data_IF_243359907748
#
_entry.id   IF_243359907748
#
_cell.length_a   1.000
_cell.length_b   1.000
_cell.length_c   1.000
_cell.angle_alpha   90.00
_cell.angle_beta   90.00
_cell.angle_gamma   90.00
#
_symmetry.space_group_name_H-M   'P 1'
#
loop_
_entity.id
_entity.type
_entity.pdbx_description
1 polymer ?
#
# COMPACT_ATOMS: atom_id res chain seq x y z
N UNK A 1 -14.46 10.12 13.59
CA UNK A 1 -14.47 9.88 12.53
C UNK A 1 -13.31 10.60 11.77
N UNK A 2 -13.32 11.65 11.72
CA UNK A 2 -12.44 12.02 10.75
C UNK A 2 -10.78 12.06 11.54
N UNK A 3 -10.21 12.06 12.55
CA UNK A 3 -9.29 11.53 13.48
C UNK A 3 -9.09 9.94 12.60
N UNK A 4 -9.98 9.63 12.61
CA UNK A 4 -9.42 8.02 11.94
C UNK A 4 -9.18 7.76 10.68
N UNK A 5 -9.71 8.40 9.79
CA UNK A 5 -9.22 8.48 8.48
C UNK A 5 -7.95 9.14 8.09
N UNK A 6 -8.04 10.34 8.72
CA UNK A 6 -6.08 11.01 9.07
C UNK A 6 -5.60 10.02 9.16
N UNK A 7 -5.57 9.28 10.47
CA UNK A 7 -4.39 8.30 11.23
C UNK A 7 -4.48 7.54 9.53
N UNK A 8 -5.36 6.56 9.21
CA UNK A 8 -5.71 5.63 8.17
C UNK A 8 -4.99 5.92 6.76
N UNK A 9 -4.88 7.44 6.29
CA UNK A 9 -3.89 7.55 5.27
C UNK A 9 -2.69 7.89 5.53
N UNK A 10 -2.34 8.22 6.85
CA UNK A 10 -1.14 7.87 7.00
C UNK A 10 -0.44 6.24 6.94
N UNK A 11 -1.22 6.02 7.69
CA UNK A 11 -0.86 4.39 7.67
C UNK A 11 -0.79 3.83 6.27
N UNK A 12 -1.60 4.32 5.16
CA UNK A 12 -1.24 3.44 4.16
C UNK A 12 -0.23 4.57 3.33
N UNK A 13 0.13 5.58 3.06
CA UNK A 13 0.88 6.32 2.83
C UNK A 13 2.56 5.42 3.27
N UNK A 14 2.36 4.81 4.64
CA UNK A 14 4.08 4.23 5.17
C UNK A 14 3.66 2.93 4.35
N UNK A 15 2.78 2.25 4.54
CA UNK A 15 2.34 0.58 4.28
C UNK A 15 2.54 0.86 2.68
N UNK A 16 2.33 1.48 1.56
CA UNK A 16 2.17 2.03 0.56
C UNK A 16 3.74 2.12 -0.21
N UNK A 17 4.36 3.31 0.24
CA UNK A 17 6.14 3.13 0.43
C UNK A 17 6.32 2.51 -0.04
N UNK A 18 6.53 1.84 1.97
CA UNK A 18 7.24 0.17 1.68
C UNK A 18 6.91 -1.18 0.90
N UNK A 19 5.41 -0.80 0.68
CA UNK A 19 5.12 -2.28 -0.59
C UNK A 19 5.89 -1.50 -1.97
N UNK A 20 6.18 -0.47 -2.42
CA UNK A 20 6.58 0.36 -3.92
C UNK A 20 8.38 0.00 -3.68
N UNK A 21 8.94 0.53 -1.99
CA UNK A 21 10.64 0.14 -1.89
C UNK A 21 10.88 -1.50 -1.81
N UNK A 22 9.62 -2.20 -1.47
CA UNK A 22 10.39 -3.99 -1.34
C UNK A 22 9.79 -4.60 -2.46
N UNK A 23 8.86 -3.97 -3.73
CA UNK A 23 8.86 -4.48 -4.73
C UNK A 23 10.25 -4.18 -5.73
N UNK A 24 10.77 -2.75 -5.60
CA UNK A 24 11.71 -2.08 -6.24
C UNK A 24 12.78 -2.85 -5.65
N UNK A 25 13.37 -3.06 -4.28
CA UNK A 25 14.50 -4.42 -3.76
C UNK A 25 14.45 -5.56 -4.41
N UNK A 26 12.91 -5.86 -4.58
CA UNK A 26 13.01 -7.76 -5.08
C UNK A 26 12.67 -7.84 -6.52
N UNK A 27 12.49 -6.62 -7.22
CA UNK A 27 12.53 -6.94 -8.64
C UNK A 27 13.12 -5.48 -9.18
N UNK A 28 12.99 -4.05 -9.32
CA UNK A 28 13.70 -3.18 -9.80
C UNK A 28 15.04 -3.45 -9.77
N UNK A 29 16.14 -4.12 -8.48
CA UNK A 29 17.33 -3.80 -8.73
C UNK A 29 18.09 -5.32 -9.61
N UNK A 30 17.13 -5.73 -10.28
CA UNK A 30 17.79 -6.90 -11.24
C UNK A 30 18.30 -5.71 -12.31
N UNK A 31 17.17 -4.50 -13.38
CA UNK A 31 17.67 -3.85 -13.63
C UNK A 31 19.01 -3.21 -13.55
N UNK A 32 19.60 -3.56 -14.49
CA UNK A 32 21.37 -3.21 -14.63
C UNK A 32 21.41 -1.73 -15.82
N UNK A 33 20.38 -1.42 -16.49
CA UNK A 33 20.64 -0.40 -17.53
C UNK A 33 20.61 0.86 -17.05
N UNK A 34 21.22 1.78 -17.73
CA UNK A 34 21.14 3.68 -17.53
C UNK A 34 19.54 3.61 -17.51
N UNK A 35 18.81 3.41 -18.10
CA UNK A 35 17.31 4.11 -19.04
C UNK A 35 15.99 3.61 -17.94
N UNK A 36 16.44 2.88 -16.45
CA UNK A 36 15.73 3.09 -15.51
C UNK A 36 15.92 3.20 -14.64
N UNK A 37 14.99 4.42 -14.16
CA UNK A 37 15.40 5.35 -13.31
C UNK A 37 14.96 4.86 -11.52
N UNK A 38 15.62 3.63 -11.10
CA UNK A 38 14.84 2.95 -9.97
C UNK A 38 15.28 3.14 -8.73
N UNK A 39 15.13 2.81 -7.76
CA UNK A 39 15.70 3.41 -6.56
C UNK A 39 17.10 3.25 -6.24
N UNK A 40 17.96 2.39 -7.65
CA UNK A 40 19.81 2.52 -7.52
C UNK A 40 20.02 3.90 -7.76
N UNK A 41 19.40 5.38 -8.71
CA UNK A 41 19.73 5.89 -9.40
C UNK A 41 19.13 7.20 -8.85
N UNK A 42 17.72 7.11 -8.32
CA UNK A 42 16.79 7.89 -8.03
C UNK A 42 17.11 8.19 -5.90
N UNK A 43 17.77 6.81 -5.40
CA UNK A 43 18.20 7.21 -3.69
C UNK A 43 16.79 7.05 -3.38
N UNK A 44 17.16 8.30 -2.33
CA UNK A 44 15.93 8.69 -1.33
C UNK A 44 15.15 9.41 -2.07
N UNK A 45 15.17 10.05 -3.41
CA UNK A 45 14.34 10.76 -4.03
C UNK A 45 12.81 9.40 -4.02
N UNK A 46 13.33 8.17 -4.57
CA UNK A 46 12.24 7.13 -4.70
C UNK A 46 11.47 6.62 -3.91
N UNK A 47 11.32 6.98 -2.80
CA UNK A 47 10.17 6.42 -1.18
C UNK A 47 9.44 7.93 -1.51
N UNK A 48 9.54 8.96 -1.53
CA UNK A 48 9.50 10.74 -1.30
C UNK A 48 8.15 10.27 -2.61
N UNK A 49 8.96 10.37 -4.12
CA UNK A 49 8.23 10.23 -4.92
C UNK A 49 6.64 9.04 -4.78
N UNK A 50 7.15 7.79 -3.87
CA UNK A 50 5.66 7.03 -3.73
C UNK A 50 5.36 7.41 -2.64
N UNK A 51 5.49 8.04 -2.14
CA UNK A 51 4.77 8.92 -0.77
C UNK A 51 3.76 9.90 -1.26
N UNK A 52 4.46 10.62 -2.12
CA UNK A 52 3.26 11.85 -2.67
C UNK A 52 2.37 10.87 -4.07
N UNK A 53 2.79 10.07 -4.41
CA UNK A 53 1.80 9.47 -4.95
C UNK A 53 0.67 8.94 -4.21
N UNK A 54 1.15 7.99 -2.78
CA UNK A 54 0.28 7.60 -1.94
C UNK A 54 -0.83 8.64 -1.15
N UNK A 55 -0.35 10.21 -1.45
CA UNK A 55 -0.99 10.95 -0.72
C UNK A 55 -2.27 11.42 -1.78
N UNK A 56 -2.25 10.83 -2.79
CA UNK A 56 -3.47 11.25 -4.05
C UNK A 56 -4.33 10.40 -4.13
N UNK A 57 -3.42 8.88 -4.11
CA UNK A 57 -4.09 7.74 -4.42
C UNK A 57 -5.04 7.73 -3.15
N UNK A 58 -4.65 7.89 -1.63
CA UNK A 58 -5.76 7.60 -0.71
C UNK A 58 -7.03 8.01 -0.85
N UNK A 59 -7.54 9.50 -0.51
CA UNK A 59 -8.47 10.37 -0.98
C UNK A 59 -9.36 9.80 -2.40
N UNK A 60 -8.31 9.76 -3.36
CA UNK A 60 -9.42 9.55 -4.37
C UNK A 60 -9.68 8.05 -4.38
N UNK A 61 -8.66 6.86 -3.82
CA UNK A 61 -9.53 5.99 -4.27
C UNK A 61 -10.15 4.78 -2.95
N UNK A 62 -9.10 4.73 -1.74
CA UNK A 62 -8.93 4.11 -0.93
C UNK A 62 -9.79 5.18 0.24
N UNK A 63 -9.97 5.86 0.26
CA UNK A 63 -11.31 6.44 1.21
C UNK A 63 -12.70 6.57 0.61
N UNK A 64 -13.09 6.35 0.04
CA UNK A 64 -14.56 6.39 -0.40
C UNK A 64 -14.35 4.34 -0.75
N UNK A 65 -13.27 3.85 -1.06
CA UNK A 65 -13.56 2.03 -0.71
C UNK A 65 -13.67 2.05 0.98
N UNK A 66 -13.10 2.83 1.69
CA UNK A 66 -13.06 2.38 3.12
C UNK A 66 -14.56 2.82 3.48
N UNK A 67 -14.91 3.97 3.24
CA UNK A 67 -16.23 4.60 3.53
C UNK A 67 -17.28 3.51 3.07
N UNK A 68 -17.52 3.23 1.71
CA UNK A 68 -18.18 1.79 1.40
C UNK A 68 -18.02 0.54 2.09
N UNK A 69 -16.74 0.23 2.18
CA UNK A 69 -17.12 -1.30 3.27
C UNK A 69 -17.33 -0.85 4.48
N UNK A 70 -17.40 0.11 5.50
CA UNK A 70 -17.58 0.32 6.46
C UNK A 70 -19.37 0.87 6.80
N UNK A 71 -20.17 1.08 4.92
CA UNK A 71 -21.32 1.31 5.74
C UNK A 71 -22.23 0.29 5.31
N UNK A 72 -21.56 -0.50 4.09
CA UNK A 72 -22.30 -1.81 3.77
C UNK A 72 -21.54 -3.49 4.40
N UNK A 73 -20.06 -3.46 4.57
CA UNK A 73 -19.81 -4.72 4.64
C UNK A 73 -19.44 -4.71 6.70
N UNK A 74 -20.23 -5.42 7.45
CA UNK A 74 -19.88 -5.60 8.98
C UNK A 74 -18.94 -6.69 8.74
N UNK A 75 -18.47 -7.44 8.13
CA UNK A 75 -17.59 -9.11 8.48
C UNK A 75 -15.93 -8.76 8.12
N UNK A 76 -15.50 -8.68 9.61
CA UNK A 76 -13.77 -7.92 9.03
C UNK A 76 -13.65 -9.86 7.90
N UNK A 77 -13.60 -10.64 8.34
CA UNK A 77 -12.85 -11.77 6.95
C UNK A 77 -13.30 -11.28 5.52
N UNK A 78 -14.58 -10.55 5.44
CA UNK A 78 -14.70 -10.24 3.91
C UNK A 78 -13.98 -9.03 3.60
N UNK A 79 -13.54 -7.88 4.57
CA UNK A 79 -13.09 -6.96 4.84
C UNK A 79 -11.75 -6.86 4.50
N UNK A 80 -11.14 -7.90 5.13
CA UNK A 80 -9.55 -9.00 4.47
C UNK A 80 -9.10 -9.06 2.89
N UNK A 81 -9.97 -9.83 3.28
CA UNK A 81 -10.23 -10.71 1.77
C UNK A 81 -10.02 -9.19 0.07
N UNK A 82 -11.26 -8.38 0.75
CA UNK A 82 -11.17 -7.30 -0.64
C UNK A 82 -10.13 -6.17 -0.56
N UNK A 83 -9.46 -5.81 0.56
CA UNK A 83 -8.50 -5.51 1.01
C UNK A 83 -7.24 -5.67 0.41
N UNK A 84 -7.14 -7.18 0.44
CA UNK A 84 -5.88 -8.22 0.25
C UNK A 84 -6.51 -7.79 -1.77
N UNK A 85 -7.22 -7.96 -2.01
CA UNK A 85 -7.80 -8.15 -3.37
C UNK A 85 -7.31 -6.99 -4.00
N UNK A 86 -7.82 -5.84 -3.32
CA UNK A 86 -7.89 -4.50 -3.84
C UNK A 86 -6.39 -4.18 -4.11
N UNK A 87 -5.49 -4.80 -2.82
CA UNK A 87 -4.17 -4.05 -2.73
C UNK A 87 -2.99 -5.28 -4.05
N UNK A 88 -3.85 -6.21 -4.50
CA UNK A 88 -3.13 -6.97 -5.32
C UNK A 88 -3.34 -7.04 -6.50
N UNK A 89 -4.17 -6.28 -6.77
CA UNK A 89 -4.81 -5.72 -8.58
C UNK A 89 -4.03 -4.29 -8.18
N UNK A 90 -4.09 -3.49 -7.62
CA UNK A 90 -3.46 -2.08 -7.55
C UNK A 90 -1.79 -2.33 -7.15
N UNK A 91 -1.28 -3.09 -7.17
CA UNK A 91 0.35 -3.53 -7.15
C UNK A 91 0.48 -4.39 -8.98
N UNK A 92 -0.62 -5.04 -9.25
CA UNK A 92 -0.14 -5.58 -10.62
C UNK A 92 -0.21 -4.25 -11.73
N UNK A 93 -1.31 -3.01 -11.36
CA UNK A 93 -1.57 -2.04 -12.23
C UNK A 93 -0.25 -1.03 -11.85
N UNK A 94 0.23 -0.86 -10.44
CA UNK A 94 1.73 -0.23 -10.59
C UNK A 94 3.43 -1.01 -11.09
N UNK A 95 3.15 -2.31 -11.23
CA UNK A 95 4.19 -2.95 -11.66
C UNK A 95 4.25 -2.90 -13.26
N UNK A 96 2.91 -2.86 -13.86
CA UNK A 96 2.57 -2.54 -15.35
C UNK A 96 3.38 -1.38 -15.92
N UNK A 97 2.57 -0.01 -14.80
CA UNK A 97 2.95 1.22 -15.38
C UNK A 97 4.44 1.35 -14.84
N UNK A 98 5.21 1.07 -13.57
CA UNK A 98 6.65 1.06 -13.68
C UNK A 98 7.82 -0.16 -14.45
N UNK A 99 7.29 -0.94 -15.04
CA UNK A 99 8.21 -1.61 -15.72
C UNK A 99 7.38 -1.81 -16.78
N UNK A 100 8.33 -1.58 -17.93
CA UNK A 100 8.47 -1.74 -19.75
C UNK A 100 8.33 -3.41 -19.55
N UNK A 101 7.57 -3.74 -20.75
CA UNK A 101 7.66 -5.29 -21.69
C UNK A 101 9.44 -5.52 -21.60
N UNK A 102 10.03 -4.88 -21.90
CA UNK A 102 11.03 -4.60 -22.48
C UNK A 102 11.81 -5.77 -20.89
N UNK A 103 11.61 -4.51 -19.87
CA UNK A 103 12.54 -5.14 -18.59
C UNK A 103 12.04 -6.51 -17.82
N UNK A 104 10.94 -6.69 -18.16
CA UNK A 104 9.81 -8.00 -17.94
C UNK A 104 10.35 -8.84 -18.09
N UNK A 105 10.34 -8.98 -19.64
CA UNK A 105 11.15 -10.37 -20.03
C UNK A 105 12.40 -10.17 -20.30
N UNK A 106 12.97 -9.58 -20.29
CA UNK A 106 14.63 -9.15 -20.03
C UNK A 106 15.16 -9.62 -19.06
N UNK A 107 14.74 -8.83 -17.91
CA UNK A 107 15.19 -9.52 -16.50
C UNK A 107 14.74 -10.57 -15.55
N UNK A 108 13.39 -10.85 -16.61
CA UNK A 108 12.60 -12.14 -15.87
C UNK A 108 11.63 -11.78 -14.64
N UNK A 109 11.22 -10.66 -14.34
CA UNK A 109 10.55 -10.01 -13.36
C UNK A 109 9.04 -10.49 -13.11
N UNK A 110 9.08 -10.89 -12.04
CA UNK A 110 7.97 -11.51 -11.36
C UNK A 110 6.47 -10.55 -11.01
N UNK A 111 5.21 -10.49 -11.83
CA UNK A 111 3.87 -10.05 -11.71
C UNK A 111 3.85 -10.23 -10.11
N UNK A 112 3.84 -11.92 -10.20
CA UNK A 112 3.62 -12.48 -8.40
C UNK A 112 4.16 -11.62 -7.23
N UNK A 113 5.03 -11.53 -7.75
CA UNK A 113 5.81 -10.67 -6.58
C UNK A 113 4.75 -9.14 -6.27
N UNK A 114 4.70 -8.50 -6.82
CA UNK A 114 3.81 -7.43 -6.64
C UNK A 114 2.68 -7.75 -6.22
N UNK A 115 1.80 -8.49 -6.96
CA UNK A 115 0.52 -9.07 -6.30
C UNK A 115 0.97 -9.40 -4.76
N UNK A 116 1.76 -9.86 -4.47
CA UNK A 116 1.71 -10.63 -3.33
C UNK A 116 2.20 -9.20 -2.11
N UNK A 117 3.48 -8.63 -2.40
CA UNK A 117 3.90 -7.49 -1.86
C UNK A 117 2.24 -6.43 -1.27
N UNK A 118 1.92 -5.69 -2.37
CA UNK A 118 0.75 -5.06 -2.21
C UNK A 118 -0.67 -5.53 -1.80
N UNK A 119 -0.83 -6.72 -2.07
CA UNK A 119 -1.64 -8.04 -1.04
C UNK A 119 -1.46 -8.05 0.30
N UNK A 120 -0.22 -8.58 1.08
CA UNK A 120 0.24 -8.38 2.47
C UNK A 120 -0.29 -6.89 2.49
N UNK A 121 0.44 -6.07 2.02
CA UNK A 121 0.04 -4.55 2.50
C UNK A 121 -1.20 -4.07 3.13
N UNK A 122 -2.16 -4.51 2.05
CA UNK A 122 -3.94 -4.13 1.95
C UNK A 122 -4.35 -5.28 3.08
N UNK A 123 -3.41 -6.24 3.29
CA UNK A 123 -4.55 -7.44 4.67
C UNK A 123 -3.97 -6.89 5.98
N UNK A 124 -2.77 -5.83 5.57
CA UNK A 124 -2.29 -4.94 7.39
C UNK A 124 -2.65 -3.96 7.18
N UNK A 125 -3.26 -3.15 6.32
CA UNK A 125 -4.39 -2.01 6.69
C UNK A 125 -5.53 -2.58 7.29
N UNK A 126 -5.86 -3.45 6.74
CA UNK A 126 -7.03 -3.93 6.98
C UNK A 126 -7.19 -4.36 8.43
N UNK A 127 -6.15 -4.75 9.25
CA UNK A 127 -5.45 -5.12 10.54
C UNK A 127 -5.54 -3.41 11.44
N UNK A 128 -4.82 -2.83 10.76
CA UNK A 128 -4.44 -1.56 11.52
C UNK A 128 -6.34 -0.98 12.12
N UNK A 129 -7.14 -0.96 10.35
CA UNK A 129 -8.31 -0.33 10.92
C UNK A 129 -8.61 -0.90 11.89
N UNK A 130 -8.95 -2.38 12.10
CA UNK A 130 -9.62 -2.56 12.98
C UNK A 130 -9.23 -2.99 14.42
N UNK A 131 -8.14 -2.83 14.35
CA UNK A 131 -7.11 -2.82 15.85
C UNK A 131 -7.40 -1.34 16.59
N UNK A 132 -7.11 -0.38 15.82
CA UNK A 132 -6.72 1.02 16.39
C UNK A 132 -7.78 1.93 16.66
N UNK A 133 -8.78 1.61 16.37
CA UNK A 133 -10.25 2.11 17.39
C UNK A 133 -10.08 1.32 18.91
N UNK A 134 -9.58 0.58 18.84
CA UNK A 134 -9.42 -0.45 20.19
C UNK A 134 -8.59 0.22 21.24
N UNK A 135 -7.76 0.66 20.51
CA UNK A 135 -6.02 1.19 20.94
C UNK A 135 -6.27 2.32 21.89
N UNK A 136 -7.07 3.66 20.59
CA UNK A 136 -7.52 4.85 21.09
C UNK A 136 -8.33 4.81 22.22
N UNK A 137 -9.16 4.02 22.01
CA UNK A 137 -10.19 4.01 23.06
C UNK A 137 -9.96 3.18 24.66
N UNK A 138 -8.75 2.22 24.73
CA UNK A 138 -8.65 1.86 26.07
C UNK A 138 -7.58 3.22 26.48
N UNK A 139 -7.04 4.03 25.90
CA UNK A 139 -5.79 5.28 26.40
C UNK A 139 -6.69 5.88 26.83
N UNK A 140 -8.04 6.02 26.30
CA UNK A 140 -9.13 7.51 26.83
C UNK A 140 -9.65 7.00 28.92
N UNK A 141 -9.65 5.54 28.81
CA UNK A 141 -10.03 5.17 30.25
C UNK A 141 -9.24 5.69 31.39
N UNK A 142 -7.94 5.23 31.36
CA UNK A 142 -6.58 5.67 32.18
C UNK A 142 -6.50 7.01 32.37
N UNK A 143 -6.96 7.74 31.83
CA UNK A 143 -7.07 9.59 32.07
C UNK A 143 -7.93 10.06 33.06
N UNK A 144 -8.83 9.00 33.62
CA UNK A 144 -10.22 9.48 34.56
C UNK A 144 -9.55 8.79 35.79
N UNK A 145 -8.21 7.96 36.21
CA UNK A 145 -8.09 7.18 37.47
C UNK A 145 -7.42 8.09 38.20
#
# INVERSE_FOLDING_TARGET
>A
MIRHYLFMWFNFMVLFTLASFALEVLEGNKITTTEYWGLRDLGLVFPFLWASAAFVIYPVLVLPVSWVMHRWIRTLPLRILLFTCLGAAGGLLIFRESYNEYFVHGYQLQRSTAALTFGIMGFCYTLVDRYLPSLLSRNRGNVRA
#
